data_IF_231718758969
#
_entry.id   IF_231718758969
#
_cell.length_a   1.000
_cell.length_b   1.000
_cell.length_c   1.000
_cell.angle_alpha   90.00
_cell.angle_beta   90.00
_cell.angle_gamma   90.00
#
_symmetry.space_group_name_H-M   'P 1'
#
loop_
_entity.id
_entity.type
_entity.pdbx_description
1 polymer ?
#
# COMPACT_ATOMS: atom_id res chain seq x y z
N UNK A 1 -17.42 -23.56 -9.07
CA UNK A 1 -18.54 -22.77 -8.13
C UNK A 1 -19.03 -21.28 -9.25
N UNK A 2 -19.88 -20.98 -8.84
CA UNK A 2 -20.42 -19.73 -9.74
C UNK A 2 -20.36 -18.64 -8.65
N UNK A 3 -19.90 -17.27 -8.93
CA UNK A 3 -19.92 -16.20 -8.58
C UNK A 3 -20.77 -16.19 -7.88
N UNK A 4 -21.27 -15.70 -6.88
CA UNK A 4 -22.87 -15.24 -5.65
C UNK A 4 -23.17 -13.83 -6.13
N UNK A 5 -24.74 -13.47 -5.91
CA UNK A 5 -25.13 -12.31 -6.00
C UNK A 5 -24.50 -11.20 -4.90
N UNK A 6 -24.09 -11.68 -3.87
CA UNK A 6 -23.30 -10.90 -2.98
C UNK A 6 -22.27 -11.81 -2.12
N UNK A 7 -21.60 -11.30 -2.25
CA UNK A 7 -19.91 -11.86 -1.46
C UNK A 7 -19.24 -10.82 -0.78
N UNK A 8 -18.79 -10.27 0.44
CA UNK A 8 -17.69 -9.55 0.75
C UNK A 8 -17.01 -10.72 0.83
N UNK A 9 -15.62 -9.64 1.90
CA UNK A 9 -14.18 -10.01 2.80
C UNK A 9 -14.29 -8.39 3.58
N UNK A 10 -13.71 -8.54 4.59
CA UNK A 10 -13.15 -7.66 5.65
C UNK A 10 -11.82 -7.90 5.28
N UNK A 11 -10.84 -6.26 5.24
CA UNK A 11 -9.73 -6.34 4.82
C UNK A 11 -9.21 -6.99 6.10
N UNK A 12 -7.88 -7.73 6.12
CA UNK A 12 -7.24 -8.71 7.03
C UNK A 12 -6.24 -7.50 7.64
N UNK A 13 -5.70 -6.99 6.83
CA UNK A 13 -4.31 -5.59 7.16
C UNK A 13 -5.69 -3.91 7.15
N UNK A 14 -5.21 -3.77 8.97
CA UNK A 14 -5.78 -2.62 8.68
C UNK A 14 -4.81 -0.80 9.66
N UNK A 15 -3.79 -1.08 8.31
CA UNK A 15 -2.62 0.00 9.10
C UNK A 15 -4.22 1.71 9.49
N UNK A 16 -3.65 2.22 10.23
CA UNK A 16 -3.45 3.74 10.58
C UNK A 16 -2.86 4.59 9.61
N UNK A 17 -3.55 5.96 9.90
CA UNK A 17 -2.48 6.94 9.36
C UNK A 17 -1.23 7.26 9.36
N UNK A 18 0.04 7.27 8.66
CA UNK A 18 1.11 7.10 8.96
C UNK A 18 1.39 8.97 9.18
N UNK A 19 1.96 9.29 10.60
CA UNK A 19 1.94 10.68 10.55
C UNK A 19 3.54 11.25 10.82
N UNK A 20 3.72 12.45 10.27
CA UNK A 20 5.32 13.36 10.46
C UNK A 20 5.53 13.68 11.46
N UNK A 21 6.69 13.64 11.83
CA UNK A 21 6.81 14.46 13.43
C UNK A 21 8.06 14.36 13.45
N UNK A 22 8.68 15.33 14.43
CA UNK A 22 9.94 15.49 15.01
C UNK A 22 10.61 15.35 16.26
N UNK A 23 11.49 15.36 16.81
CA UNK A 23 11.46 16.12 18.39
C UNK A 23 12.27 16.70 18.70
N UNK A 24 12.22 17.34 19.61
CA UNK A 24 13.03 18.57 20.29
C UNK A 24 13.41 18.15 21.46
N UNK A 25 14.19 18.99 22.56
CA UNK A 25 14.25 18.62 24.08
C UNK A 25 13.13 18.59 25.04
N UNK A 26 12.38 19.44 24.41
CA UNK A 26 11.10 19.43 25.04
C UNK A 26 9.94 18.32 24.52
N UNK A 27 10.47 17.72 23.91
CA UNK A 27 8.82 17.26 23.04
C UNK A 27 9.41 16.35 22.19
N UNK A 28 8.46 15.43 22.28
CA UNK A 28 9.00 13.68 21.88
C UNK A 28 8.57 13.65 20.66
N UNK A 29 7.46 14.67 20.46
CA UNK A 29 6.24 14.64 19.43
C UNK A 29 5.84 16.07 19.20
N UNK A 30 6.57 16.63 17.77
CA UNK A 30 6.42 18.06 17.44
C UNK A 30 6.01 17.69 16.08
N UNK A 31 4.38 18.10 15.57
CA UNK A 31 3.72 17.93 14.68
C UNK A 31 4.47 18.31 13.61
N UNK A 32 5.15 17.66 12.10
CA UNK A 32 5.43 18.51 10.77
C UNK A 32 3.97 19.46 10.10
N UNK A 33 4.06 20.51 9.83
CA UNK A 33 3.30 21.05 9.33
C UNK A 33 3.30 21.51 8.08
N UNK A 34 2.65 21.76 7.01
CA UNK A 34 1.97 21.92 6.16
C UNK A 34 2.51 23.44 6.03
N UNK A 35 2.60 23.65 5.18
CA UNK A 35 2.97 25.61 4.29
C UNK A 35 2.09 25.53 3.33
N UNK A 36 1.61 27.06 3.19
CA UNK A 36 1.15 26.95 2.16
C UNK A 36 1.70 28.21 1.01
N UNK A 37 2.42 27.96 0.20
CA UNK A 37 3.41 29.13 -0.77
C UNK A 37 2.59 29.24 -1.86
N UNK A 38 2.42 30.84 -2.33
CA UNK A 38 2.01 31.59 -3.61
C UNK A 38 3.58 30.99 -4.76
N UNK A 39 3.14 30.89 -6.00
CA UNK A 39 4.20 30.58 -6.71
C UNK A 39 3.93 31.65 -8.09
N UNK A 40 4.60 31.86 -8.92
CA UNK A 40 4.53 32.35 -10.29
C UNK A 40 4.98 31.38 -11.21
N UNK A 41 3.95 30.18 -11.99
CA UNK A 41 4.73 29.50 -12.91
C UNK A 41 5.03 29.89 -14.31
N UNK A 42 5.60 29.32 -15.22
CA UNK A 42 5.49 29.68 -16.63
C UNK A 42 3.86 28.50 -17.73
N UNK A 43 3.18 29.08 -18.75
CA UNK A 43 2.10 28.50 -18.91
C UNK A 43 3.67 26.90 -19.96
N UNK A 44 3.35 26.31 -19.42
CA UNK A 44 4.24 24.54 -20.06
C UNK A 44 3.02 23.99 -20.33
N UNK A 45 1.55 23.68 -20.55
CA UNK A 45 0.57 22.49 -20.75
C UNK A 45 0.60 22.66 -22.02
N UNK A 46 0.04 21.85 -22.90
CA UNK A 46 -0.16 21.27 -24.27
C UNK A 46 -1.40 22.26 -24.50
N UNK A 47 -2.40 22.52 -23.66
CA UNK A 47 -3.42 22.96 -24.01
C UNK A 47 -3.13 24.59 -23.58
N UNK A 48 -2.48 24.97 -23.28
CA UNK A 48 -1.33 26.33 -23.19
C UNK A 48 -1.54 26.78 -24.44
N UNK A 49 -0.80 25.91 -25.77
CA UNK A 49 -0.52 26.37 -27.31
C UNK A 49 -1.34 25.62 -27.77
N UNK A 50 -1.72 24.71 -27.73
CA UNK A 50 -2.36 23.48 -28.43
C UNK A 50 -3.88 23.65 -28.23
N UNK A 51 -4.93 22.90 -29.13
CA UNK A 51 -5.97 22.59 -29.43
C UNK A 51 -6.01 21.42 -28.78
N UNK A 52 -6.94 20.17 -28.69
CA UNK A 52 -7.13 18.82 -28.33
C UNK A 52 -6.68 18.01 -29.61
N UNK A 53 -6.92 18.88 -31.14
CA UNK A 53 -6.22 17.70 -32.40
C UNK A 53 -5.06 17.76 -32.69
N UNK A 54 -3.98 18.89 -31.63
CA UNK A 54 -2.87 19.09 -31.63
C UNK A 54 -2.15 20.40 -32.52
N UNK A 55 -3.36 20.97 -33.36
CA UNK A 55 -3.36 22.05 -34.28
C UNK A 55 -2.51 23.23 -32.67
N UNK A 56 -2.00 23.86 -33.07
CA UNK A 56 -1.70 25.47 -32.69
C UNK A 56 -2.91 26.23 -32.73
N UNK A 57 -2.86 27.32 -31.16
CA UNK A 57 -3.64 28.09 -31.12
C UNK A 57 -2.84 29.26 -31.01
N UNK A 58 -4.17 30.54 -31.99
CA UNK A 58 -3.80 31.51 -32.70
C UNK A 58 -3.48 32.32 -31.38
N UNK A 59 -2.68 32.10 -30.65
CA UNK A 59 -2.09 33.32 -29.79
C UNK A 59 -1.02 33.98 -30.25
N UNK A 60 -0.67 35.17 -29.20
CA UNK A 60 0.38 36.18 -29.70
C UNK A 60 1.81 36.21 -28.50
N UNK A 61 2.50 36.02 -28.81
CA UNK A 61 3.71 35.78 -28.20
C UNK A 61 3.81 35.75 -26.44
N UNK A 62 3.24 37.53 -26.60
CA UNK A 62 2.85 37.68 -25.01
C UNK A 62 1.87 36.62 -23.90
N UNK A 63 1.00 36.12 -24.49
CA UNK A 63 0.25 35.17 -24.05
C UNK A 63 0.99 33.69 -23.29
N UNK A 64 1.51 33.49 -23.97
CA UNK A 64 2.51 32.31 -23.09
C UNK A 64 3.69 32.77 -22.14
N UNK A 65 3.94 33.87 -22.57
CA UNK A 65 5.37 34.70 -21.17
C UNK A 65 4.24 35.08 -20.13
N UNK A 66 2.86 35.20 -20.17
CA UNK A 66 2.60 35.95 -18.55
C UNK A 66 2.15 34.47 -17.67
N UNK A 67 2.77 35.20 -16.34
CA UNK A 67 2.93 34.24 -15.41
C UNK A 67 1.37 33.78 -15.12
N UNK A 68 1.49 32.10 -14.74
CA UNK A 68 0.73 31.30 -14.38
C UNK A 68 0.47 31.32 -12.37
N UNK A 69 -0.17 32.45 -11.66
CA UNK A 69 -0.09 32.16 -10.31
C UNK A 69 -0.56 30.97 -9.97
N UNK A 70 -0.20 30.25 -8.32
CA UNK A 70 -0.69 29.14 -8.18
C UNK A 70 -0.56 29.05 -6.56
N UNK A 71 -1.16 28.36 -6.32
CA UNK A 71 -1.03 28.20 -4.46
C UNK A 71 -1.26 27.03 -4.31
N UNK A 72 0.42 26.15 -3.94
CA UNK A 72 0.11 24.89 -3.18
C UNK A 72 0.44 24.74 -1.82
N UNK A 73 0.30 23.36 -1.16
CA UNK A 73 0.63 23.14 0.11
C UNK A 73 2.06 22.41 0.21
N UNK A 74 2.84 22.61 0.65
CA UNK A 74 4.24 22.40 1.01
C UNK A 74 4.52 21.96 2.14
N UNK A 75 5.53 20.94 2.29
CA UNK A 75 6.13 20.64 3.60
C UNK A 75 7.44 20.12 3.84
N UNK A 76 8.07 20.79 4.20
CA UNK A 76 9.29 20.73 4.50
C UNK A 76 10.08 20.91 5.67
N UNK A 77 11.17 19.42 6.25
CA UNK A 77 11.88 19.43 7.05
C UNK A 77 12.12 20.91 7.97
N UNK A 78 12.09 21.48 9.09
CA UNK A 78 12.68 22.74 9.78
C UNK A 78 14.30 22.82 9.63
N UNK A 79 14.68 23.53 8.94
CA UNK A 79 16.24 24.00 8.81
C UNK A 79 17.08 23.20 10.01
N UNK A 80 16.42 23.37 11.66
CA UNK A 80 17.48 22.74 12.79
C UNK A 80 16.95 21.25 12.78
N UNK A 81 16.35 20.87 12.04
CA UNK A 81 16.06 19.22 12.82
C UNK A 81 16.18 18.16 11.26
N UNK A 82 17.58 17.70 11.75
CA UNK A 82 17.83 16.51 11.76
C UNK A 82 17.95 15.14 10.96
N UNK A 83 16.56 14.81 12.00
CA UNK A 83 15.82 13.92 12.29
C UNK A 83 14.28 13.51 11.80
N UNK A 84 13.96 13.06 11.02
CA UNK A 84 11.95 13.47 10.71
C UNK A 84 11.65 11.71 11.28
N UNK A 85 10.40 11.59 12.16
CA UNK A 85 10.05 10.58 12.19
C UNK A 85 8.43 10.25 11.50
N UNK A 86 7.85 9.17 10.93
CA UNK A 86 6.26 8.46 10.53
C UNK A 86 6.57 7.46 11.63
N UNK A 87 5.42 7.37 11.83
CA UNK A 87 4.85 6.27 12.83
C UNK A 87 3.24 6.00 11.91
N UNK A 88 3.36 4.79 11.98
CA UNK A 88 1.87 4.44 12.31
C UNK A 88 1.87 3.24 13.10
N UNK A 89 -0.06 2.64 13.27
CA UNK A 89 -0.04 1.33 13.84
C UNK A 89 -0.49 0.50 12.57
N UNK A 90 -0.14 -0.98 12.63
CA UNK A 90 -1.41 -1.81 11.72
C UNK A 90 -1.57 -2.98 12.60
N UNK A 91 -2.84 -2.98 12.57
CA UNK A 91 -3.57 -4.44 13.24
C UNK A 91 -4.42 -5.53 12.08
N UNK A 92 -3.75 -6.37 12.37
CA UNK A 92 -3.62 -7.95 11.44
C UNK A 92 -4.69 -8.59 11.48
N UNK A 93 -5.72 -9.05 11.34
CA UNK A 93 -6.56 -9.76 11.70
C UNK A 93 -6.96 -11.69 10.75
N UNK A 94 -7.75 -12.08 11.31
CA UNK A 94 -7.49 -13.77 10.47
C UNK A 94 -9.57 -13.52 9.37
N UNK A 95 -9.36 -11.90 8.82
CA UNK A 95 -10.83 -11.75 8.14
C UNK A 95 -11.07 -12.67 6.98
N UNK A 96 -9.78 -12.69 6.32
CA UNK A 96 -9.66 -14.02 5.13
C UNK A 96 -10.04 -15.28 5.54
N UNK A 97 -10.63 -15.73 6.29
CA UNK A 97 -11.03 -17.24 7.10
C UNK A 97 -12.18 -17.34 6.07
N UNK A 98 -13.40 -16.85 6.49
CA UNK A 98 -14.51 -16.72 5.37
C UNK A 98 -14.98 -15.36 5.44
N UNK A 99 -16.03 -15.70 4.46
CA UNK A 99 -16.49 -13.79 3.68
C UNK A 99 -17.38 -13.68 4.89
N UNK A 100 -17.53 -12.13 4.87
CA UNK A 100 -18.29 -11.26 6.01
C UNK A 100 -19.27 -11.22 5.55
N UNK A 101 -19.95 -11.52 4.16
CA UNK A 101 -21.32 -11.38 3.49
C UNK A 101 -21.22 -12.67 2.40
N UNK A 102 -22.27 -13.70 2.39
CA UNK A 102 -22.58 -14.05 1.27
C UNK A 102 -23.30 -15.13 0.90
N UNK A 103 -24.35 -14.90 -0.16
CA UNK A 103 -25.61 -15.86 -0.30
C UNK A 103 -25.68 -16.94 -0.73
N UNK A 104 -24.64 -17.20 -0.22
CA UNK A 104 -24.67 -19.23 -1.59
C UNK A 104 -23.39 -19.82 -0.07
N UNK A 105 -24.65 -20.63 0.52
CA UNK A 105 -24.20 -21.77 1.61
C UNK A 105 -22.79 -22.43 0.85
N UNK A 106 -22.85 -22.86 -0.46
CA UNK A 106 -21.79 -23.40 -0.98
C UNK A 106 -20.58 -23.16 -1.48
N UNK A 107 -20.68 -22.00 -1.74
CA UNK A 107 -19.58 -20.81 -1.83
C UNK A 107 -18.78 -20.33 -0.31
N UNK A 108 -19.48 -20.36 0.77
CA UNK A 108 -19.06 -20.27 1.84
C UNK A 108 -18.33 -21.75 2.61
N UNK A 109 -18.75 -22.63 2.47
CA UNK A 109 -17.79 -23.77 2.39
C UNK A 109 -16.89 -23.74 1.55
N UNK A 110 -17.00 -23.54 0.47
CA UNK A 110 -15.28 -23.65 -0.31
C UNK A 110 -14.70 -22.38 -0.34
N UNK A 111 -14.91 -21.73 0.30
CA UNK A 111 -13.93 -20.38 0.61
C UNK A 111 -13.34 -20.69 1.61
N UNK A 112 -13.93 -21.09 2.71
CA UNK A 112 -13.31 -21.99 4.01
C UNK A 112 -12.42 -23.32 3.86
N UNK A 113 -12.80 -23.99 3.23
CA UNK A 113 -11.94 -24.94 2.73
C UNK A 113 -10.64 -24.58 2.28
N UNK A 114 -10.78 -23.89 1.31
CA UNK A 114 -9.32 -23.20 0.33
C UNK A 114 -8.90 -22.40 1.88
N UNK A 115 -9.21 -21.31 2.49
CA UNK A 115 -8.41 -20.83 3.21
C UNK A 115 -7.93 -22.24 4.04
N UNK A 116 -8.35 -23.21 4.67
CA UNK A 116 -8.12 -23.94 5.40
C UNK A 116 -7.22 -25.18 4.99
N UNK A 117 -7.30 -25.50 3.61
CA UNK A 117 -5.82 -26.30 3.13
C UNK A 117 -5.11 -25.15 2.82
N UNK A 118 -5.32 -24.14 2.48
CA UNK A 118 -3.98 -23.15 2.30
C UNK A 118 -3.12 -22.91 3.57
N UNK A 119 -3.99 -22.80 4.75
CA UNK A 119 -2.82 -22.83 5.92
C UNK A 119 -2.94 -24.09 6.35
N UNK A 120 -3.31 -24.78 6.09
CA UNK A 120 -2.59 -26.85 6.62
C UNK A 120 -0.92 -26.52 5.50
N UNK A 121 -1.15 -26.22 4.21
CA UNK A 121 0.63 -26.52 3.44
C UNK A 121 1.22 -25.33 3.70
N UNK A 122 1.18 -23.91 4.93
CA UNK A 122 1.51 -23.33 5.39
C UNK A 122 1.93 -22.19 4.15
N UNK A 123 0.94 -21.88 2.99
CA UNK A 123 0.21 -20.92 2.43
C UNK A 123 0.96 -19.59 3.35
N UNK A 124 0.17 -18.89 4.61
CA UNK A 124 -0.10 -17.69 4.55
C UNK A 124 1.65 -17.35 5.47
N UNK A 125 2.57 -18.71 5.66
CA UNK A 125 4.04 -17.53 5.45
C UNK A 125 4.52 -17.07 4.16
N UNK A 126 3.82 -17.41 3.04
CA UNK A 126 4.42 -16.87 2.01
C UNK A 126 4.33 -15.19 1.77
N UNK A 127 2.36 -15.28 2.05
CA UNK A 127 1.66 -13.68 2.09
C UNK A 127 2.54 -12.74 3.34
N UNK A 128 2.70 -13.60 4.24
CA UNK A 128 2.86 -12.93 5.93
C UNK A 128 4.66 -12.26 5.59
N UNK A 129 5.39 -13.19 4.63
CA UNK A 129 6.88 -12.87 4.33
C UNK A 129 6.66 -11.34 3.39
N UNK A 130 5.86 -11.94 2.50
CA UNK A 130 5.80 -10.70 1.20
C UNK A 130 5.25 -9.72 2.26
N UNK A 131 4.17 -9.40 2.94
CA UNK A 131 4.08 -8.18 3.88
C UNK A 131 4.98 -7.45 4.78
N UNK A 132 5.86 -8.18 5.52
CA UNK A 132 7.22 -7.91 6.30
C UNK A 132 8.11 -7.42 5.38
N UNK A 133 8.47 -7.55 3.95
CA UNK A 133 9.33 -7.29 3.61
C UNK A 133 8.83 -5.78 2.75
N UNK A 134 7.88 -5.88 2.76
CA UNK A 134 7.39 -4.51 2.40
C UNK A 134 7.00 -3.36 3.28
N UNK A 135 6.95 -3.86 5.04
CA UNK A 135 7.36 -3.04 6.20
C UNK A 135 8.46 -2.72 6.05
N UNK A 136 9.48 -4.02 6.49
CA UNK A 136 10.84 -3.46 7.16
C UNK A 136 11.93 -3.10 5.86
N UNK A 137 11.15 -3.16 4.31
CA UNK A 137 12.22 -1.71 3.72
C UNK A 137 11.48 -0.56 3.29
N UNK A 138 10.36 -0.04 4.52
CA UNK A 138 10.09 1.29 4.09
C UNK A 138 9.12 1.59 3.14
N UNK A 139 9.09 0.49 1.66
CA UNK A 139 8.05 1.08 0.87
C UNK A 139 6.27 1.94 1.07
N UNK A 140 5.80 1.68 2.42
CA UNK A 140 5.43 2.25 2.91
C UNK A 140 5.36 4.00 2.87
N UNK A 141 6.50 4.19 3.08
CA UNK A 141 6.79 5.73 3.12
C UNK A 141 6.92 6.56 1.49
N UNK A 142 6.72 5.61 0.87
CA UNK A 142 6.87 6.04 -0.97
C UNK A 142 8.24 7.02 -1.01
N UNK A 143 7.66 7.93 -1.71
CA UNK A 143 8.96 8.89 -1.84
C UNK A 143 9.68 9.38 -0.93
N UNK A 144 9.17 9.62 0.32
CA UNK A 144 10.11 10.01 1.55
C UNK A 144 10.87 8.56 1.49
N UNK A 145 11.47 7.59 1.17
CA UNK A 145 11.99 6.54 1.66
C UNK A 145 13.55 7.10 0.83
N UNK A 146 13.42 7.82 -0.73
CA UNK A 146 14.56 8.58 -0.53
C UNK A 146 15.08 9.39 -0.01
N UNK A 147 15.42 9.25 0.89
CA UNK A 147 16.38 10.43 2.23
C UNK A 147 17.68 9.09 2.69
N UNK A 148 18.93 10.30 2.97
CA UNK A 148 19.97 9.84 3.26
C UNK A 148 20.34 8.57 4.10
N UNK A 149 19.30 8.36 4.82
CA UNK A 149 19.16 7.05 5.98
C UNK A 149 17.89 6.58 5.97
N UNK A 150 17.05 6.00 6.24
CA UNK A 150 15.43 5.56 6.82
C UNK A 150 16.06 4.29 7.61
N UNK A 151 15.71 3.89 9.12
CA UNK A 151 16.28 3.00 10.15
C UNK A 151 14.41 3.06 10.32
N UNK A 152 13.92 1.66 10.53
CA UNK A 152 13.00 1.18 11.12
C UNK A 152 12.74 0.27 12.24
N UNK A 153 12.09 0.99 13.09
CA UNK A 153 11.86 0.15 14.42
C UNK A 153 10.33 -0.10 14.15
N UNK A 154 9.88 -1.69 14.64
CA UNK A 154 8.92 -2.39 14.91
C UNK A 154 8.67 -3.00 16.66
N UNK A 155 7.37 -2.36 16.86
CA UNK A 155 7.05 -2.81 18.47
C UNK A 155 6.41 -3.70 18.27
N UNK A 156 5.87 -4.46 18.87
CA UNK A 156 5.30 -5.79 19.02
C UNK A 156 4.21 -5.96 20.46
N UNK A 157 3.27 -6.79 21.03
CA UNK A 157 2.83 -6.81 21.79
C UNK A 157 3.52 -7.14 23.06
N UNK A 158 4.66 -8.54 22.47
CA UNK A 158 4.83 -9.37 23.64
C UNK A 158 6.63 -9.52 23.21
N UNK A 159 7.41 -8.79 22.61
CA UNK A 159 8.81 -9.27 21.75
C UNK A 159 9.27 -7.57 22.17
N UNK A 160 10.80 -8.12 21.65
CA UNK A 160 11.88 -6.78 21.89
C UNK A 160 11.29 -6.84 20.86
N UNK A 161 12.00 -5.27 20.05
CA UNK A 161 12.08 -3.95 18.89
C UNK A 161 12.53 -5.20 17.72
N UNK A 162 11.90 -4.80 16.59
CA UNK A 162 12.98 -5.72 15.54
C UNK A 162 12.92 -4.05 15.23
N UNK A 163 14.59 -3.96 14.33
CA UNK A 163 14.84 -3.35 14.59
C UNK A 163 15.91 -3.37 12.83
N UNK A 164 15.70 -2.82 11.60
CA UNK A 164 16.22 -2.54 10.44
C UNK A 164 16.58 -1.42 10.27
N UNK A 165 18.50 -0.94 10.35
CA UNK A 165 18.47 -0.04 9.75
C UNK A 165 19.16 -0.07 8.16
N UNK A 166 18.88 1.16 7.66
CA UNK A 166 19.13 1.56 6.13
C UNK A 166 18.37 0.70 5.26
N UNK A 167 16.83 0.86 5.82
CA UNK A 167 15.90 0.27 5.01
C UNK A 167 15.92 0.25 3.47
N UNK A 168 16.66 1.74 3.10
CA UNK A 168 16.38 1.90 1.89
C UNK A 168 17.19 1.22 0.76
N UNK A 169 18.16 0.73 1.32
CA UNK A 169 19.08 0.17 0.89
C UNK A 169 18.29 -1.44 0.44
N UNK A 170 17.66 -1.95 1.15
CA UNK A 170 16.61 -3.36 0.93
C UNK A 170 15.93 -3.10 -0.47
N UNK A 171 16.10 -4.46 -0.84
CA UNK A 171 15.01 -4.52 -2.27
C UNK A 171 14.58 -6.11 -2.41
N UNK A 172 13.27 -5.74 -3.01
CA UNK A 172 12.63 -6.86 -2.70
C UNK A 172 12.86 -8.29 -3.19
N UNK A 173 13.67 -8.60 -4.16
CA UNK A 173 14.85 -9.52 -4.57
C UNK A 173 16.01 -9.39 -4.63
N UNK A 174 16.58 -8.80 -3.40
CA UNK A 174 17.79 -8.90 -2.45
C UNK A 174 17.98 -9.80 -1.82
N UNK A 175 19.11 -9.78 -1.49
CA UNK A 175 19.90 -10.42 -0.29
C UNK A 175 19.30 -10.26 0.93
N UNK A 176 18.75 -11.26 2.01
CA UNK A 176 17.88 -10.38 3.13
C UNK A 176 19.10 -11.04 4.30
N UNK A 177 20.18 -12.15 4.36
CA UNK A 177 20.74 -12.77 5.08
C UNK A 177 20.90 -11.88 6.47
N UNK A 178 21.38 -10.63 6.05
CA UNK A 178 21.45 -9.49 7.54
C UNK A 178 20.41 -9.32 8.27
N UNK A 179 19.29 -9.55 7.36
CA UNK A 179 17.85 -9.05 8.23
C UNK A 179 16.98 -10.08 8.36
N UNK A 180 17.59 -11.57 8.04
CA UNK A 180 16.94 -12.76 8.36
C UNK A 180 15.92 -12.63 9.44
N UNK A 181 16.51 -12.44 10.67
CA UNK A 181 15.82 -12.87 11.89
C UNK A 181 14.88 -11.49 11.82
N UNK A 182 14.86 -10.43 11.69
CA UNK A 182 13.65 -9.41 11.43
C UNK A 182 12.70 -9.76 10.91
N UNK A 183 13.16 -10.31 9.42
CA UNK A 183 11.91 -10.39 8.24
C UNK A 183 11.26 -12.33 9.24
N UNK A 184 12.22 -13.13 9.70
CA UNK A 184 11.36 -14.04 9.66
C UNK A 184 10.58 -13.76 11.29
N UNK A 185 10.94 -12.94 12.50
CA UNK A 185 10.25 -12.59 13.23
C UNK A 185 8.75 -11.82 12.87
N UNK A 186 9.27 -10.71 12.36
CA UNK A 186 8.18 -10.49 11.34
C UNK A 186 6.76 -11.19 10.86
N UNK A 187 7.81 -12.09 10.16
CA UNK A 187 6.24 -12.74 9.23
C UNK A 187 6.00 -13.51 10.18
N UNK A 188 6.31 -14.59 10.79
CA UNK A 188 5.73 -15.10 12.21
C UNK A 188 4.40 -14.31 12.95
N UNK A 189 4.61 -13.23 13.36
CA UNK A 189 3.86 -12.31 14.10
C UNK A 189 2.65 -11.85 13.15
N UNK A 190 3.04 -11.70 11.64
CA UNK A 190 1.73 -11.46 10.89
C UNK A 190 0.81 -12.49 9.89
N UNK A 191 1.67 -14.14 10.29
CA UNK A 191 1.34 -15.15 10.08
C UNK A 191 0.29 -15.71 10.79
N UNK A 192 0.49 -14.90 12.30
CA UNK A 192 -0.18 -15.80 13.71
C UNK A 192 -1.28 -15.11 13.34
N UNK A 193 -1.43 -13.76 13.44
CA UNK A 193 -2.96 -12.46 13.29
C UNK A 193 -3.39 -13.04 12.09
N UNK A 194 -3.07 -13.43 10.92
CA UNK A 194 -4.00 -14.21 9.66
C UNK A 194 -4.28 -14.98 10.01
N UNK A 195 -4.03 -15.95 10.80
CA UNK A 195 -4.65 -17.18 10.98
C UNK A 195 -5.21 -17.66 12.27
N UNK A 196 -5.38 -16.51 13.10
CA UNK A 196 -6.25 -17.34 14.29
C UNK A 196 -7.39 -16.02 14.50
N UNK A 197 -8.57 -16.31 14.24
CA UNK A 197 -9.71 -15.57 15.06
C UNK A 197 -10.10 -14.62 16.17
N UNK A 198 -9.05 -15.04 17.19
CA UNK A 198 -9.34 -14.96 17.95
C UNK A 198 -8.22 -14.11 18.78
N UNK A 199 -6.97 -13.84 18.25
CA UNK A 199 -5.59 -13.24 18.31
C UNK A 199 -5.82 -12.13 17.04
N UNK A 200 -5.69 -11.12 17.66
CA UNK A 200 -5.13 -9.77 16.44
C UNK A 200 -3.44 -9.76 16.93
N UNK A 201 -2.72 -9.38 15.82
CA UNK A 201 -2.01 -8.68 15.94
C UNK A 201 -1.41 -7.48 15.90
N UNK A 202 -1.26 -6.78 16.82
CA UNK A 202 -1.05 -5.09 16.78
C UNK A 202 1.03 -4.75 16.31
N UNK A 203 0.91 -3.94 15.84
CA UNK A 203 1.69 -3.76 15.28
C UNK A 203 1.90 -1.60 15.39
N UNK A 204 3.25 -1.53 15.97
CA UNK A 204 3.52 -0.18 15.76
C UNK A 204 4.92 0.36 15.14
N UNK A 205 4.88 1.15 14.11
CA UNK A 205 5.60 0.85 13.10
C UNK A 205 6.23 2.47 13.32
N UNK A 206 7.38 2.55 13.19
CA UNK A 206 8.28 3.72 13.19
C UNK A 206 9.16 3.84 12.11
N UNK A 207 9.56 4.50 11.22
CA UNK A 207 10.42 5.20 10.54
C UNK A 207 11.27 6.42 11.11
N UNK A 208 12.59 6.39 11.06
CA UNK A 208 13.36 7.30 12.24
C UNK A 208 14.32 7.86 10.05
N UNK A 209 14.16 8.99 10.02
CA UNK A 209 14.35 9.06 8.43
C UNK A 209 15.42 10.37 8.56
N UNK A 210 16.43 9.94 8.55
CA UNK A 210 17.58 11.15 8.14
C UNK A 210 17.66 11.59 7.38
N UNK A 211 17.02 13.60 7.40
CA UNK A 211 17.22 14.02 6.47
C UNK A 211 18.27 15.08 5.80
N UNK A 212 18.27 15.92 4.96
CA UNK A 212 18.91 16.63 4.38
C UNK A 212 18.45 18.05 4.66
N UNK A 213 19.57 18.94 4.76
CA UNK A 213 19.21 20.15 5.34
C UNK A 213 17.63 20.62 4.17
N UNK A 214 16.88 21.19 5.33
CA UNK A 214 15.28 21.91 4.42
C UNK A 214 14.59 20.86 3.60
N UNK A 215 14.87 19.32 3.68
CA UNK A 215 14.10 18.48 2.92
C UNK A 215 12.63 18.83 2.37
N UNK A 216 12.19 18.43 1.26
CA UNK A 216 10.96 18.44 1.20
C UNK A 216 10.27 16.96 1.53
N UNK A 217 8.74 17.16 2.22
CA UNK A 217 8.69 15.85 2.75
C UNK A 217 6.82 15.94 2.02
N UNK A 218 7.16 14.42 1.72
CA UNK A 218 5.93 14.14 0.71
C UNK A 218 4.62 13.07 1.05
N UNK A 219 3.82 14.14 1.94
CA UNK A 219 2.53 13.84 2.29
C UNK A 219 1.64 12.99 1.30
N UNK A 220 0.57 12.41 2.13
CA UNK A 220 -0.76 12.04 0.65
C UNK A 220 -1.00 13.08 0.58
N UNK A 221 -1.64 13.51 -1.42
CA UNK A 221 -2.27 14.55 -1.69
C UNK A 221 -3.99 14.17 -1.75
N UNK A 222 -4.73 15.37 -1.15
CA UNK A 222 -6.05 15.16 -1.24
C UNK A 222 -6.31 14.98 -2.77
N UNK A 223 -7.19 14.62 -2.93
CA UNK A 223 -8.43 14.55 -4.33
C UNK A 223 -9.61 15.21 -4.25
N UNK A 224 -9.19 16.74 -4.61
CA UNK A 224 -10.25 17.80 -4.59
C UNK A 224 -10.95 17.90 -6.47
N UNK A 225 -12.37 17.42 -6.55
CA UNK A 225 -12.49 17.83 -7.52
C UNK A 225 -12.81 18.68 -8.51
N UNK A 226 -13.29 20.02 -7.93
CA UNK A 226 -12.83 21.40 -7.81
C UNK A 226 -12.36 22.53 -6.64
N UNK A 227 -11.07 23.45 -7.00
CA UNK A 227 -10.72 23.75 -6.33
C UNK A 227 -11.64 25.30 -6.37
N UNK A 228 -11.68 25.13 -5.10
CA UNK A 228 -12.58 27.20 -4.46
C UNK A 228 -11.30 28.07 -4.75
N UNK A 229 -12.25 29.06 -5.36
CA UNK A 229 -10.93 30.34 -5.73
C UNK A 229 -10.20 30.79 -4.46
N UNK A 230 -8.88 31.09 -4.26
CA UNK A 230 -7.87 31.20 -3.32
C UNK A 230 -7.72 30.08 -2.47
N UNK A 231 -7.94 28.88 -2.74
CA UNK A 231 -7.78 27.43 -2.21
C UNK A 231 -6.24 27.19 -3.06
N UNK A 232 -5.42 26.28 -1.85
CA UNK A 232 -4.50 25.57 -2.70
C UNK A 232 -4.76 24.36 -3.73
N UNK A 233 -4.06 24.42 -5.28
CA UNK A 233 -4.55 23.20 -6.05
C UNK A 233 -4.03 22.45 -5.74
N UNK A 234 -2.73 22.18 -5.01
CA UNK A 234 -2.45 20.74 -4.53
C UNK A 234 -2.46 20.64 -3.22
N UNK A 235 -3.55 19.99 -2.66
CA UNK A 235 -3.51 20.03 -1.15
C UNK A 235 -3.34 18.84 -1.04
N UNK A 236 -2.47 18.83 0.36
CA UNK A 236 -1.58 17.56 1.24
C UNK A 236 -2.83 17.40 2.27
N UNK A 237 -2.84 15.67 3.02
CA UNK A 237 -3.17 15.62 3.88
C UNK A 237 -2.85 15.59 5.22
N UNK A 238 -3.55 16.05 5.87
CA UNK A 238 -3.08 15.93 7.70
C UNK A 238 -3.75 15.36 8.65
N UNK A 239 -3.56 15.22 9.94
CA UNK A 239 -4.09 14.86 11.10
C UNK A 239 -4.10 16.29 11.83
N UNK A 240 -5.13 16.03 12.84
CA UNK A 240 -4.91 16.95 14.07
C UNK A 240 -4.47 16.56 15.01
N UNK A 241 -3.34 17.76 15.11
CA UNK A 241 -2.52 17.29 16.64
C UNK A 241 -2.73 18.08 17.76
N UNK A 242 -3.96 18.52 18.67
CA UNK A 242 -3.64 19.71 19.51
C UNK A 242 -4.37 21.32 18.50
N UNK A 243 -3.92 21.69 18.17
CA UNK A 243 -3.70 22.94 17.57
C UNK A 243 -3.36 22.75 16.26
N UNK A 244 -2.32 22.21 15.81
CA UNK A 244 -1.30 21.82 14.85
C UNK A 244 -1.92 20.40 13.73
N UNK A 245 -1.88 21.15 12.12
CA UNK A 245 -2.01 20.13 11.69
C UNK A 245 -0.46 19.27 10.86
N UNK A 246 -0.78 18.04 11.81
CA UNK A 246 0.14 16.98 11.41
C UNK A 246 0.49 16.44 9.85
N UNK A 247 1.51 16.56 9.09
CA UNK A 247 1.48 16.10 8.00
C UNK A 247 1.54 14.69 7.92
N UNK A 248 0.34 13.64 7.23
CA UNK A 248 0.23 12.19 6.66
C UNK A 248 0.18 11.54 5.78
N UNK A 249 0.61 10.45 5.68
CA UNK A 249 -0.08 9.68 4.99
C UNK A 249 -1.27 8.76 5.00
N UNK A 250 -2.32 8.76 3.81
CA UNK A 250 -3.47 7.96 4.37
C UNK A 250 -3.15 6.82 4.51
N UNK A 251 -4.55 5.81 5.18
CA UNK A 251 -4.30 5.02 5.76
C UNK A 251 -4.03 3.36 4.54
N UNK A 252 -5.18 4.17 3.49
CA UNK A 252 -5.28 3.33 2.25
C UNK A 252 -4.02 3.80 1.48
N UNK A 253 -3.15 4.52 1.43
CA UNK A 253 -1.87 4.79 0.60
C UNK A 253 -0.90 3.63 1.32
N UNK A 254 -0.88 3.74 2.86
CA UNK A 254 0.10 2.73 3.37
C UNK A 254 -0.28 1.00 3.07
N UNK A 255 -1.91 0.79 3.16
CA UNK A 255 -2.17 -0.38 2.81
C UNK A 255 -1.84 -0.75 1.69
N UNK A 256 -2.12 0.01 0.70
CA UNK A 256 -1.80 -0.29 -0.77
C UNK A 256 0.17 -0.11 -1.14
N UNK A 257 0.76 0.02 -0.02
CA UNK A 257 2.24 0.05 -0.08
C UNK A 257 2.95 -1.47 0.60
N UNK A 258 2.04 -1.94 1.30
CA UNK A 258 2.26 -3.16 2.33
C UNK A 258 1.74 -4.15 1.39
N UNK A 259 0.51 -4.57 1.03
CA UNK A 259 0.48 -5.08 -0.15
C UNK A 259 0.71 -5.40 -1.55
N UNK A 260 2.25 -4.50 -2.09
CA UNK A 260 2.88 -4.80 -3.21
C UNK A 260 3.24 -6.19 -3.29
N UNK A 261 2.59 -6.99 -3.35
CA UNK A 261 3.34 -8.61 -3.45
C UNK A 261 3.06 -9.09 -4.44
N UNK A 262 1.94 -9.05 -5.28
CA UNK A 262 1.95 -9.47 -6.43
C UNK A 262 2.82 -9.63 -7.54
N UNK A 263 4.22 -10.80 -7.72
CA UNK A 263 4.56 -10.70 -8.97
C UNK A 263 4.77 -12.18 -9.30
N UNK A 264 3.32 -12.88 -9.18
CA UNK A 264 2.53 -13.92 -9.46
C UNK A 264 2.31 -14.13 -10.96
N UNK A 265 2.30 -12.92 -11.93
CA UNK A 265 1.21 -12.69 -12.97
C UNK A 265 2.49 -12.68 -14.30
N UNK A 266 2.19 -12.98 -15.32
CA UNK A 266 3.00 -13.24 -16.80
C UNK A 266 3.85 -12.29 -16.77
N UNK A 267 5.11 -12.83 -16.83
CA UNK A 267 6.64 -11.39 -16.38
C UNK A 267 6.78 -11.22 -15.25
N UNK A 268 6.20 -11.15 -14.25
CA UNK A 268 6.77 -10.97 -12.94
C UNK A 268 7.58 -10.07 -12.49
N UNK A 269 7.88 -8.87 -13.15
CA UNK A 269 8.95 -8.13 -13.11
C UNK A 269 9.17 -7.51 -11.95
N UNK A 270 8.39 -7.00 -11.36
CA UNK A 270 8.09 -6.30 -10.28
C UNK A 270 6.79 -6.78 -9.58
N UNK A 271 6.69 -6.23 -8.54
CA UNK A 271 5.44 -6.68 -7.36
C UNK A 271 4.65 -5.43 -7.85
N UNK A 272 3.73 -6.51 -8.01
CA UNK A 272 2.15 -4.84 -8.49
C UNK A 272 1.40 -5.05 -6.77
N UNK A 273 0.37 -4.14 -7.05
CA UNK A 273 -0.22 -4.03 -5.71
C UNK A 273 -1.34 -5.02 -5.94
N UNK A 274 -1.93 -6.04 -5.00
CA UNK A 274 -2.40 -6.92 -5.31
C UNK A 274 -4.29 -6.26 -5.45
N UNK A 275 -4.59 -6.92 -6.52
CA UNK A 275 -5.60 -6.25 -7.25
C UNK A 275 -6.45 -7.46 -8.00
N UNK A 276 -7.40 -7.39 -8.34
CA UNK A 276 -8.56 -8.11 -9.13
C UNK A 276 -8.01 -8.70 -10.59
N UNK A 277 -7.64 -7.60 -11.38
CA UNK A 277 -7.03 -7.50 -12.61
C UNK A 277 -5.46 -6.77 -13.17
N UNK A 278 -4.88 -6.85 -11.77
CA UNK A 278 -3.58 -6.55 -11.60
C UNK A 278 -3.10 -5.59 -11.86
N UNK A 279 -3.49 -4.18 -11.75
CA UNK A 279 -3.31 -3.32 -12.86
C UNK A 279 -2.01 -2.43 -12.43
N UNK A 280 -1.24 -2.30 -13.40
CA UNK A 280 -0.19 -1.54 -13.17
C UNK A 280 -0.56 -0.24 -13.43
N UNK A 281 -0.32 0.97 -12.39
CA UNK A 281 -0.57 2.28 -12.40
C UNK A 281 0.60 3.08 -13.60
N UNK A 282 1.63 2.38 -13.62
CA UNK A 282 3.15 3.67 -14.03
C UNK A 282 2.84 3.54 -15.69
N UNK A 283 2.17 2.10 -16.17
CA UNK A 283 1.89 1.82 -17.50
C UNK A 283 0.34 2.00 -18.03
N UNK A 284 0.10 2.41 -17.04
CA UNK A 284 -1.99 2.06 -17.52
C UNK A 284 -2.10 0.47 -18.27
N UNK A 285 -1.44 -0.42 -17.27
CA UNK A 285 -2.02 -1.85 -18.40
C UNK A 285 -2.72 -2.63 -16.70
N UNK A 286 -3.35 -3.89 -17.28
CA UNK A 286 -3.71 -4.84 -16.20
C UNK A 286 -2.98 -6.19 -16.76
N UNK A 287 -2.34 -6.97 -15.98
CA UNK A 287 -1.09 -7.67 -16.46
C UNK A 287 -2.43 -9.10 -16.63
N UNK A 288 -3.49 -9.13 -15.47
CA UNK A 288 -4.60 -9.86 -15.11
C UNK A 288 -5.72 -10.08 -15.44
N UNK A 289 -5.95 -10.17 -17.13
CA UNK A 289 -7.45 -10.01 -17.92
C UNK A 289 -8.28 -11.00 -17.53
N UNK A 290 -9.57 -10.83 -17.69
CA UNK A 290 -10.28 -12.03 -17.99
C UNK A 290 -10.18 -12.65 -19.61
N UNK A 291 -9.84 -11.80 -20.06
CA UNK A 291 -9.30 -12.86 -21.50
C UNK A 291 -8.10 -13.88 -21.38
N UNK A 292 -7.08 -13.53 -20.52
CA UNK A 292 -6.06 -14.58 -20.58
C UNK A 292 -6.36 -15.72 -18.98
N UNK A 293 -7.33 -15.48 -18.30
CA UNK A 293 -8.28 -16.38 -17.16
C UNK A 293 -7.31 -16.35 -15.85
N UNK A 294 -6.48 -15.31 -15.86
CA UNK A 294 -5.79 -14.96 -14.60
C UNK A 294 -5.96 -13.72 -13.53
N UNK A 295 -7.06 -13.47 -14.26
CA UNK A 295 -7.88 -12.27 -12.81
C UNK A 295 -8.52 -13.14 -11.96
N UNK A 296 -8.78 -12.82 -10.84
CA UNK A 296 -9.57 -13.57 -9.59
C UNK A 296 -10.90 -13.56 -10.03
N UNK A 297 -11.67 -13.28 -10.46
CA UNK A 297 -13.08 -13.78 -11.42
C UNK A 297 -13.14 -14.91 -12.09
N UNK A 298 -11.89 -14.70 -13.16
CA UNK A 298 -11.84 -16.42 -13.53
C UNK A 298 -11.24 -17.47 -12.63
N UNK A 299 -10.26 -17.45 -11.95
CA UNK A 299 -10.08 -18.04 -11.00
C UNK A 299 -10.90 -18.59 -9.84
N UNK A 300 -11.53 -17.46 -9.22
CA UNK A 300 -12.49 -17.80 -8.20
C UNK A 300 -13.15 -18.94 -8.14
N UNK A 301 -13.94 -18.80 -9.27
CA UNK A 301 -14.82 -20.28 -9.89
C UNK A 301 -14.40 -21.96 -9.82
N UNK A 302 -12.96 -21.52 -9.91
CA UNK A 302 -12.23 -22.79 -10.03
C UNK A 302 -11.63 -23.42 -8.88
N UNK A 303 -11.84 -22.89 -7.74
CA UNK A 303 -11.25 -22.75 -6.72
C UNK A 303 -11.22 -24.82 -5.98
N UNK A 304 -12.26 -25.12 -6.25
CA UNK A 304 -12.32 -26.95 -5.64
C UNK A 304 -10.75 -27.54 -6.55
N UNK A 305 -10.61 -27.13 -7.66
CA UNK A 305 -9.23 -27.50 -8.62
C UNK A 305 -8.24 -27.28 -7.88
N UNK A 306 -8.02 -26.11 -7.13
CA UNK A 306 -7.31 -25.13 -6.56
C UNK A 306 -6.72 -26.00 -4.83
N UNK A 307 -7.73 -26.11 -4.46
CA UNK A 307 -8.42 -27.38 -3.50
C UNK A 307 -7.16 -28.46 -3.56
N UNK A 308 -7.76 -28.94 -4.67
CA UNK A 308 -7.42 -30.50 -5.01
C UNK A 308 -5.72 -30.55 -5.47
N UNK A 309 -5.18 -29.01 -5.97
CA UNK A 309 -3.99 -29.34 -6.47
C UNK A 309 -3.12 -29.22 -5.01
N UNK A 310 -3.77 -28.03 -4.22
CA UNK A 310 -2.60 -28.08 -2.65
C UNK A 310 -2.77 -29.46 -1.70
N UNK A 311 -3.84 -30.03 -1.96
CA UNK A 311 -4.00 -31.55 -1.23
C UNK A 311 -3.24 -32.45 -2.09
N UNK A 312 -2.50 -32.14 -2.91
CA UNK A 312 -2.30 -33.48 -3.99
C UNK A 312 -0.50 -32.81 -3.82
N UNK A 313 -0.38 -31.36 -4.16
CA UNK A 313 1.61 -31.12 -4.55
C UNK A 313 1.72 -30.06 -3.42
N UNK A 314 0.97 -29.97 -2.64
CA UNK A 314 1.31 -28.13 -1.60
C UNK A 314 1.45 -27.39 -2.50
N UNK A 315 2.54 -26.50 -1.93
CA UNK A 315 2.82 -25.36 -2.56
C UNK A 315 3.87 -24.78 -3.18
N UNK A 316 4.24 -26.01 -4.01
CA UNK A 316 5.85 -25.47 -4.35
C UNK A 316 5.50 -24.95 -5.58
N UNK A 317 7.01 -24.30 -5.73
CA UNK A 317 6.65 -23.18 -6.91
C UNK A 317 5.81 -23.65 -8.40
N UNK A 318 5.03 -22.84 -8.94
CA UNK A 318 4.27 -23.20 -10.04
C UNK A 318 3.28 -22.33 -10.15
N UNK A 319 2.86 -22.42 -11.63
CA UNK A 319 1.66 -21.32 -12.03
C UNK A 319 0.37 -21.56 -11.16
N UNK A 320 -0.23 -23.07 -10.65
CA UNK A 320 -1.23 -23.40 -9.91
C UNK A 320 -0.94 -22.71 -8.45
N UNK A 321 0.13 -22.79 -7.58
CA UNK A 321 0.49 -22.05 -6.52
C UNK A 321 0.57 -20.93 -6.50
N UNK A 322 0.93 -20.27 -7.24
CA UNK A 322 0.79 -18.88 -7.66
C UNK A 322 -0.13 -18.15 -8.06
N UNK A 323 -1.45 -18.79 -8.66
CA UNK A 323 -2.64 -18.74 -8.86
C UNK A 323 -3.31 -18.42 -7.65
N UNK A 324 -3.17 -19.63 -6.26
CA UNK A 324 -3.54 -19.87 -5.21
C UNK A 324 -2.66 -18.58 -4.43
N UNK A 325 -1.77 -18.49 -4.05
CA UNK A 325 -1.00 -16.95 -3.55
C UNK A 325 -1.72 -16.05 -3.50
N UNK A 326 -2.20 -15.44 -5.17
CA UNK A 326 -2.83 -14.42 -5.38
C UNK A 326 -4.56 -14.80 -5.03
N UNK A 327 -5.47 -15.65 -4.91
CA UNK A 327 -6.31 -15.82 -4.57
C UNK A 327 -6.55 -15.37 -2.91
N UNK A 328 -5.77 -15.96 -2.50
CA UNK A 328 -5.54 -15.46 -0.77
C UNK A 328 -5.00 -13.80 -0.28
N UNK A 329 -4.20 -13.74 -1.19
CA UNK A 329 -3.91 -12.24 -1.34
C UNK A 329 -5.11 -11.76 -1.61
N UNK A 330 -5.84 -11.66 -2.21
CA UNK A 330 -7.01 -10.95 -3.30
C UNK A 330 -7.81 -11.00 -1.51
N UNK A 331 -8.44 -12.41 -1.33
CA UNK A 331 -9.29 -12.69 -0.13
C UNK A 331 -8.74 -11.54 1.48
N UNK A 332 -7.64 -11.59 1.65
CA UNK A 332 -6.74 -11.28 2.56
C UNK A 332 -7.06 -9.36 2.26
N UNK A 333 -6.75 -9.01 1.04
CA UNK A 333 -6.77 -8.13 0.93
C UNK A 333 -8.89 -7.01 1.31
N UNK A 334 -9.57 -7.67 1.03
CA UNK A 334 -10.92 -7.73 1.21
C UNK A 334 -11.19 -6.83 -0.08
N UNK A 335 -12.77 -6.83 0.12
CA UNK A 335 -13.64 -5.98 -1.07
C UNK A 335 -14.61 -6.77 -1.47
N UNK A 336 -15.61 -6.17 -2.32
CA UNK A 336 -16.66 -6.45 -2.86
C UNK A 336 -17.24 -7.31 -3.99
N UNK A 337 -17.09 -8.96 -4.12
CA UNK A 337 -16.50 -9.24 -4.63
C UNK A 337 -18.05 -10.01 -5.45
N UNK A 338 -19.30 -9.21 -5.31
CA UNK A 338 -20.64 -9.58 -6.14
C UNK A 338 -20.22 -9.27 -7.16
N UNK A 339 -21.02 -10.36 -8.28
CA UNK A 339 -21.41 -10.41 -9.65
C UNK A 339 -23.03 -9.26 -9.90
N UNK A 340 -22.28 -7.92 -10.26
CA UNK A 340 -22.72 -6.79 -10.81
C UNK A 340 -24.52 -7.35 -11.22
N UNK A 341 -25.75 -6.57 -10.93
CA UNK A 341 -26.89 -6.85 -11.43
C UNK A 341 -26.67 -6.30 -13.58
N UNK A 342 -27.19 -7.64 -13.84
CA UNK A 342 -27.36 -7.30 -15.09
C UNK A 342 -29.14 -6.67 -15.23
#
# INVERSE_FOLDING_TARGET
MQLPRHLSYSRSLSPSKAVFFYKTPESDFEPLQIEQNKLVGQKSGFGDAYQKQGEAKNLAPQDLAFGNPQTIDVCYVPPTVNELFCRFSLRVEANGIEPHVCDDPKVIYWLKRFFETYKKHNGLNELATRYAKNILMGNWLWRNRQSPNVDIEILTEHAAPIIVEGAQKLKWQGNWRNNQTALITLSEAIQEGLSNPQNYCYLDITAQITNAFSQEVHPSQKFVDTVEQGMSSKQLAYTQVGDKKAASLNSQKVGAAIQTIDDWYEGGYKPLRTHEYGADKQILVAHRTPMSHSDFYSLLPRIALHIKHMEKHGLEQGEESDAVHFIAAVLIKGGLFQRSKG
#
